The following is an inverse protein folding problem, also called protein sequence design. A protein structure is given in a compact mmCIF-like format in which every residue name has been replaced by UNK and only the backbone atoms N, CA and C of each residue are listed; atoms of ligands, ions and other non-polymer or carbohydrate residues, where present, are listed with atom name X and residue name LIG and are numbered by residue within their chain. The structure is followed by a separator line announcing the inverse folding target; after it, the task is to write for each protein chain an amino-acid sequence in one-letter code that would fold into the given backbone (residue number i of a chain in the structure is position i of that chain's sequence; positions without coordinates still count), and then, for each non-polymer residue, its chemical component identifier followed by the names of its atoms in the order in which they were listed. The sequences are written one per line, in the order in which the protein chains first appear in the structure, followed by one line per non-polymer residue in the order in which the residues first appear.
data_IF_905552164387
#
_entry.id   IF_905552164387
#
_cell.length_a   1.000
_cell.length_b   1.000
_cell.length_c   1.000
_cell.angle_alpha   90.00
_cell.angle_beta   90.00
_cell.angle_gamma   90.00
#
_symmetry.space_group_name_H-M   'P 1'
#
loop_
_entity.id
_entity.type
_entity.pdbx_description
1 polymer ?
#
# COMPACT_ATOMS: atom_id res chain seq x y z
N UNK A 1 4.31 -5.35 0.08
CA UNK A 1 3.54 -4.43 1.91
C UNK A 1 2.46 -3.77 1.90
N UNK A 2 1.82 -3.64 2.77
CA UNK A 2 0.71 -2.95 2.55
C UNK A 2 0.88 -1.24 2.11
N UNK A 3 0.18 -0.59 1.22
CA UNK A 3 0.79 0.63 1.77
C UNK A 3 0.61 1.70 2.88
N UNK A 4 1.85 2.11 3.51
CA UNK A 4 1.53 2.87 4.75
C UNK A 4 0.64 3.99 5.30
N UNK A 5 -0.22 4.65 4.25
CA UNK A 5 -1.88 5.47 4.81
C UNK A 5 -2.65 4.05 4.97
N UNK A 6 -2.47 2.89 4.64
CA UNK A 6 -4.06 2.10 4.63
C UNK A 6 -3.35 1.19 5.79
N UNK A 7 -2.14 0.97 6.29
CA UNK A 7 -1.87 0.47 7.72
C UNK A 7 -2.79 1.12 9.16
N UNK A 8 -2.73 -0.50 9.61
CA UNK A 8 -3.55 -0.37 11.33
C UNK A 8 -2.04 0.03 12.18
N UNK A 9 -2.15 0.69 13.20
CA UNK A 9 -1.16 1.02 13.95
C UNK A 9 0.19 -0.47 14.00
N UNK A 10 -1.13 -1.26 14.50
CA UNK A 10 -0.04 -2.80 14.79
C UNK A 10 0.65 -3.58 13.74
N UNK A 11 0.33 -2.86 13.09
CA UNK A 11 1.09 -3.63 11.20
C UNK A 11 1.92 -2.57 11.11
N UNK A 12 1.60 -1.32 10.91
CA UNK A 12 2.71 -0.20 11.03
C UNK A 12 4.32 -0.52 11.62
N UNK A 13 3.66 -0.33 13.34
CA UNK A 13 4.50 -0.66 14.67
C UNK A 13 5.53 -1.97 14.05
N UNK A 14 5.14 -3.72 13.85
CA UNK A 14 5.83 -4.65 13.40
C UNK A 14 6.57 -4.45 12.68
N UNK A 15 6.02 -3.64 11.54
CA UNK A 15 6.85 -3.13 10.45
C UNK A 15 8.30 -2.62 10.86
N UNK A 16 8.25 -1.34 11.64
CA UNK A 16 9.08 -0.61 12.03
C UNK A 16 10.37 -1.19 12.84
N UNK A 17 9.48 -1.79 14.04
CA UNK A 17 10.47 -2.54 15.14
C UNK A 17 10.92 -3.44 14.90
N UNK A 18 10.91 -4.21 13.12
CA UNK A 18 11.63 -5.49 12.43
C UNK A 18 12.45 -4.57 11.65
N UNK A 19 12.58 -3.62 12.09
CA UNK A 19 13.78 -2.72 10.92
C UNK A 19 15.24 -2.72 11.66
N UNK A 20 16.30 -3.24 11.07
CA UNK A 20 17.74 -3.47 11.59
C UNK A 20 18.29 -2.16 12.06
N UNK A 21 18.63 -1.86 13.08
CA UNK A 21 19.47 -0.59 13.54
C UNK A 21 18.55 0.23 14.05
N UNK A 22 17.14 -0.08 14.08
CA UNK A 22 15.92 1.22 14.68
C UNK A 22 16.28 0.94 16.06
N UNK A 23 16.44 2.30 16.92
CA UNK A 23 16.01 2.31 18.41
C UNK A 23 14.83 2.44 18.32
N UNK A 24 14.37 1.86 19.70
CA UNK A 24 12.87 2.37 20.32
C UNK A 24 12.60 3.66 19.99
N UNK A 25 13.01 4.60 20.31
CA UNK A 25 12.66 6.15 20.18
C UNK A 25 12.49 6.44 18.27
N UNK A 26 13.22 5.97 17.81
CA UNK A 26 13.48 6.16 16.63
C UNK A 26 12.04 5.50 15.96
N UNK A 27 11.82 4.18 16.25
CA UNK A 27 10.40 3.45 16.02
C UNK A 27 9.63 4.44 16.45
N UNK A 28 8.78 4.51 17.56
CA UNK A 28 7.84 5.74 17.88
C UNK A 28 7.98 6.86 17.23
N UNK A 29 8.63 7.57 17.10
CA UNK A 29 8.97 8.58 16.28
C UNK A 29 8.65 8.43 15.03
N UNK A 30 8.60 7.57 13.92
CA UNK A 30 8.60 6.66 12.42
C UNK A 30 7.35 6.09 12.77
N UNK A 31 6.65 6.12 13.42
CA UNK A 31 5.12 5.45 14.06
C UNK A 31 4.15 6.62 13.79
N UNK A 32 4.62 7.55 14.90
CA UNK A 32 3.77 8.59 14.93
C UNK A 32 3.59 9.11 13.89
N UNK A 33 4.79 9.45 12.94
CA UNK A 33 4.53 10.35 11.58
C UNK A 33 4.04 9.37 10.27
N UNK A 34 3.93 8.11 10.31
CA UNK A 34 3.36 7.41 9.56
C UNK A 34 1.74 7.35 10.10
N UNK A 35 1.50 7.44 11.24
CA UNK A 35 0.01 7.66 11.38
C UNK A 35 -0.88 8.96 11.08
N UNK A 36 0.33 10.26 11.42
CA UNK A 36 0.06 11.46 11.25
C UNK A 36 -0.31 12.07 9.37
N UNK A 37 0.87 10.85 8.87
CA UNK A 37 0.03 10.86 7.41
C UNK A 37 -1.15 10.09 7.28
N UNK A 38 -1.51 9.29 7.68
CA UNK A 38 -3.08 8.81 7.38
C UNK A 38 -4.07 9.95 7.54
N UNK A 39 -3.67 11.04 8.14
CA UNK A 39 -4.96 12.67 8.29
C UNK A 39 -5.16 12.65 6.67
N UNK A 40 -3.86 12.38 5.36
CA UNK A 40 -4.66 12.75 3.82
C UNK A 40 -5.59 11.99 3.49
N UNK A 41 -6.07 10.96 3.99
CA UNK A 41 -7.52 9.98 3.58
C UNK A 41 -8.70 10.70 4.30
N UNK A 42 -8.25 11.86 4.88
CA UNK A 42 -9.71 12.42 5.50
C UNK A 42 -9.66 13.56 5.26
N UNK A 43 -9.08 14.49 4.29
CA UNK A 43 -8.73 15.70 3.51
C UNK A 43 -10.17 15.57 2.28
N UNK A 44 -10.83 16.43 2.34
CA UNK A 44 -12.31 16.77 1.21
C UNK A 44 -11.56 16.92 -0.09
N UNK A 45 -11.64 16.43 -1.15
CA UNK A 45 -11.20 16.77 -2.32
C UNK A 45 -11.45 15.52 -3.36
N UNK A 46 -10.92 15.60 -4.90
CA UNK A 46 -11.49 14.88 -5.94
C UNK A 46 -10.39 13.99 -5.94
N UNK A 47 -9.32 13.72 -4.91
CA UNK A 47 -8.39 12.70 -4.95
C UNK A 47 -8.76 11.14 -5.08
N UNK A 48 -8.82 10.58 -6.44
CA UNK A 48 -8.70 8.79 -6.44
C UNK A 48 -7.32 8.69 -6.16
N UNK A 49 -7.60 7.24 -5.60
CA UNK A 49 -6.53 6.39 -5.19
C UNK A 49 -6.90 4.88 -6.19
N UNK A 50 -6.13 4.37 -6.71
CA UNK A 50 -6.13 2.65 -7.43
C UNK A 50 -4.68 2.38 -6.65
N UNK A 51 -5.03 1.50 -5.97
CA UNK A 51 -3.98 0.73 -5.03
C UNK A 51 -4.40 -1.08 -5.52
N UNK A 52 -2.92 -1.37 -6.10
CA UNK A 52 -3.06 -2.61 -6.46
C UNK A 52 -1.85 -3.18 -5.53
N UNK A 53 -2.11 -4.07 -4.43
CA UNK A 53 -1.84 -5.16 -3.48
C UNK A 53 -1.37 -6.43 -4.27
N UNK A 54 -0.09 -6.58 -3.73
CA UNK A 54 0.41 -7.92 -4.15
C UNK A 54 -0.22 -8.79 -3.13
N UNK A 55 -1.02 -10.16 -3.46
CA UNK A 55 -1.33 -11.15 -3.03
C UNK A 55 -0.98 -11.20 -1.37
N UNK A 56 0.57 -11.69 -1.99
CA UNK A 56 0.92 -11.97 -0.55
C UNK A 56 1.15 -11.46 0.41
N UNK A 57 0.72 -9.74 0.64
CA UNK A 57 0.57 -9.34 1.43
C UNK A 57 -0.18 -9.83 2.28
N UNK A 58 -1.41 -10.53 2.23
CA UNK A 58 -2.52 -10.88 3.09
C UNK A 58 -2.12 -11.99 3.69
N UNK A 59 -0.96 -12.90 3.15
CA UNK A 59 -0.80 -14.25 3.66
C UNK A 59 0.43 -13.73 4.92
N UNK A 60 1.34 -12.86 4.82
CA UNK A 60 2.60 -12.87 5.29
C UNK A 60 1.86 -12.13 6.64
N UNK A 61 2.11 -13.49 8.49
CA UNK A 61 1.98 -12.43 9.51
C UNK A 61 2.35 -11.31 9.97
N UNK A 62 2.00 -10.25 10.01
CA UNK A 62 2.99 -8.83 9.96
C UNK A 62 1.92 -8.73 11.41
N UNK A 63 2.81 -8.78 12.53
CA UNK A 63 2.19 -8.53 13.90
C UNK A 63 1.36 -9.61 14.29
N UNK A 64 1.06 -10.83 13.90
CA UNK A 64 0.37 -11.77 14.33
C UNK A 64 -0.76 -11.83 13.75
N UNK A 65 -1.94 -13.22 14.29
CA UNK A 65 -3.15 -12.68 13.37
C UNK A 65 -4.21 -12.00 13.74
N UNK A 66 -3.86 -10.91 14.73
CA UNK A 66 -4.99 -10.34 15.28
C UNK A 66 -4.95 -9.19 14.62
N UNK A 67 -3.68 -8.62 14.30
CA UNK A 67 -3.13 -7.36 13.83
C UNK A 67 -3.44 -7.69 12.12
N UNK A 68 -3.44 -8.85 11.71
CA UNK A 68 -3.73 -8.80 10.41
C UNK A 68 -5.29 -9.26 10.01
N UNK A 69 -6.31 -9.36 11.33
CA UNK A 69 -7.44 -9.37 11.06
C UNK A 69 -8.09 -7.69 10.95
N UNK A 70 -7.05 -7.25 11.66
CA UNK A 70 -7.46 -5.89 11.83
C UNK A 70 -7.08 -4.81 10.70
N UNK A 71 -6.21 -5.65 9.79
CA UNK A 71 -5.65 -4.28 8.99
C UNK A 71 -6.73 -5.40 7.83
N UNK A 72 -7.13 -6.67 7.64
CA UNK A 72 -7.91 -6.84 6.73
C UNK A 72 -9.57 -6.06 6.40
N UNK A 73 -10.03 -5.90 7.86
CA UNK A 73 -11.03 -4.72 8.41
C UNK A 73 -10.57 -3.33 7.78
N UNK A 74 -9.79 -2.91 8.30
CA UNK A 74 -9.51 -1.52 7.75
C UNK A 74 -9.19 -1.29 6.06
N UNK A 75 -8.54 -2.50 5.58
CA UNK A 75 -8.85 -2.59 3.99
C UNK A 75 -10.14 -2.18 3.09
N UNK A 76 -10.97 -3.72 3.76
CA UNK A 76 -12.28 -3.66 3.48
C UNK A 76 -13.25 -2.19 3.48
N UNK A 77 -12.65 -1.69 5.00
CA UNK A 77 -13.81 -0.42 5.36
C UNK A 77 -13.40 1.39 4.06
N UNK A 78 -11.76 1.07 4.15
CA UNK A 78 -10.75 2.09 3.04
C UNK A 78 -11.83 1.62 1.68
N UNK A 79 -12.33 0.82 1.29
CA UNK A 79 -12.71 0.10 -0.22
C UNK A 79 -14.30 0.46 -0.31
N UNK A 80 -14.88 0.97 1.39
CA UNK A 80 -15.94 1.78 1.17
C UNK A 80 -15.90 3.09 0.34
N UNK A 81 -15.23 3.73 0.31
CA UNK A 81 -15.22 4.88 -0.36
C UNK A 81 -14.76 4.91 -1.77
N UNK A 82 -16.03 5.60 -2.70
CA UNK A 82 -15.43 5.73 -3.45
C UNK A 82 -14.12 6.58 -4.03
N UNK A 83 -13.71 7.06 -3.42
CA UNK A 83 -12.25 7.43 -3.75
C UNK A 83 -11.06 6.68 -3.66
N UNK A 84 -11.44 4.98 -3.05
CA UNK A 84 -10.82 4.32 -3.05
C UNK A 84 -11.11 2.72 -4.29
N UNK A 85 -10.03 2.81 -5.03
CA UNK A 85 -10.07 1.17 -6.20
C UNK A 85 -9.23 0.60 -5.60
N UNK A 86 -9.71 -0.65 -4.88
CA UNK A 86 -8.49 -1.19 -4.09
C UNK A 86 -8.25 -2.78 -4.94
N UNK A 87 -7.78 -3.54 -5.44
CA UNK A 87 -7.68 -4.15 -5.88
C UNK A 87 -6.19 -5.87 -5.76
N UNK A 88 -6.44 -6.81 -5.79
CA UNK A 88 -5.12 -8.07 -5.61
C UNK A 88 -4.83 -8.13 -7.05
N UNK A 89 -3.44 -8.08 -7.08
CA UNK A 89 -2.73 -9.01 -7.66
C UNK A 89 -2.48 -10.42 -7.44
N UNK A 90 -3.24 -11.76 -8.05
CA UNK A 90 -3.19 -12.67 -7.50
C UNK A 90 -1.82 -13.43 -8.07
N UNK A 91 -1.85 -14.43 -7.03
CA UNK A 91 -0.47 -15.32 -7.37
C UNK A 91 -0.16 -15.92 -8.71
N UNK A 92 -1.64 -16.15 -9.16
CA UNK A 92 -1.86 -16.65 -10.71
C UNK A 92 -1.47 -15.81 -12.00
N UNK A 93 -1.58 -14.16 -11.38
CA UNK A 93 -0.65 -13.35 -12.31
C UNK A 93 0.74 -13.88 -12.58
N UNK A 94 0.45 -14.33 -14.20
CA UNK A 94 2.32 -14.68 -14.59
C UNK A 94 2.77 -13.14 -14.82
N UNK A 95 2.25 -12.10 -14.78
CA UNK A 95 3.28 -10.91 -14.50
C UNK A 95 4.43 -10.78 -13.59
N UNK A 96 5.67 -10.73 -14.10
CA UNK A 96 6.98 -10.50 -13.04
C UNK A 96 6.76 -8.30 -12.77
N UNK A 97 6.37 -8.10 -13.02
CA UNK A 97 6.23 -6.80 -13.26
C UNK A 97 5.69 -5.82 -11.87
N UNK A 98 5.04 -6.31 -10.44
CA UNK A 98 4.76 -6.38 -9.86
C UNK A 98 6.05 -6.71 -8.60
N UNK A 99 6.88 -7.21 -8.63
CA UNK A 99 7.83 -8.07 -8.23
C UNK A 99 9.00 -6.91 -7.99
N UNK A 100 9.21 -5.83 -8.98
CA UNK A 100 10.10 -4.64 -8.99
C UNK A 100 9.79 -3.60 -7.83
N UNK A 101 9.60 -4.12 -6.80
CA UNK A 101 9.59 -3.36 -5.92
C UNK A 101 7.78 -2.66 -5.98
N UNK A 102 7.76 -1.52 -4.62
CA UNK A 102 6.42 -0.92 -4.26
C UNK A 102 6.96 0.48 -4.48
N UNK A 103 5.97 1.30 -5.47
CA UNK A 103 5.85 2.39 -5.79
C UNK A 103 4.92 3.44 -6.14
N UNK A 104 4.65 4.65 -5.33
CA UNK A 104 3.36 5.54 -5.71
C UNK A 104 3.47 6.41 -6.76
N UNK A 105 2.59 6.84 -7.34
CA UNK A 105 2.57 8.03 -8.29
C UNK A 105 1.50 8.96 -7.82
N UNK A 106 2.32 10.29 -7.27
CA UNK A 106 1.32 11.32 -7.58
C UNK A 106 0.76 12.30 -8.10
N UNK A 107 -0.20 12.61 -8.19
CA UNK A 107 -0.65 13.68 -9.56
C UNK A 107 -0.79 14.64 -8.34
N UNK A 108 -0.15 16.22 -8.92
CA UNK A 108 0.02 16.67 -7.92
C UNK A 108 -1.35 18.28 -8.91
N UNK A 109 -1.30 18.77 -7.75
CA UNK A 109 -2.62 20.16 -7.92
C UNK A 109 -2.10 21.18 -8.57
N UNK A 110 -2.97 21.81 -9.97
CA UNK A 110 -2.81 22.74 -10.54
C UNK A 110 -2.14 22.22 -11.69
N UNK A 111 -1.46 22.71 -12.33
CA UNK A 111 -0.01 22.22 -13.63
C UNK A 111 1.07 21.54 -13.08
N UNK A 112 1.29 21.26 -11.71
CA UNK A 112 2.84 20.93 -11.68
C UNK A 112 2.81 19.39 -11.83
N UNK A 113 4.02 19.03 -12.21
CA UNK A 113 3.96 17.46 -12.86
C UNK A 113 3.89 16.35 -12.15
N UNK A 114 3.61 15.17 -12.41
CA UNK A 114 3.74 14.42 -11.00
C UNK A 114 4.27 14.02 -10.61
N UNK A 115 5.01 12.97 -9.65
CA UNK A 115 5.94 12.97 -8.43
C UNK A 115 5.80 11.23 -8.38
N UNK A 116 6.71 11.30 -7.68
CA UNK A 116 6.96 9.21 -8.10
C UNK A 116 7.57 9.23 -6.31
N UNK A 117 7.39 8.33 -5.66
CA UNK A 117 7.63 8.04 -4.28
C UNK A 117 8.05 6.40 -4.53
N UNK A 118 9.64 5.70 -4.65
CA UNK A 118 9.86 4.60 -4.99
C UNK A 118 10.16 4.29 -3.78
N UNK A 119 9.89 3.32 -3.07
CA UNK A 119 10.30 2.73 -1.96
C UNK A 119 11.70 1.72 -2.43
N UNK A 120 12.68 2.25 -2.27
CA UNK A 120 14.01 1.15 -2.46
C UNK A 120 14.35 0.40 -1.25
N UNK A 121 14.70 -0.60 -1.71
CA UNK A 121 15.51 -1.65 -1.18
C UNK A 121 17.09 -1.21 -0.87
N UNK A 122 17.57 -0.04 -1.08
CA UNK A 122 18.92 0.41 -1.09
C UNK A 122 18.69 1.93 -0.42
N UNK A 123 18.92 1.99 1.38
CA UNK A 123 19.12 3.00 2.38
C UNK A 123 18.22 4.62 2.48
N UNK A 124 17.85 5.02 1.12
CA UNK A 124 16.58 5.92 1.13
C UNK A 124 15.73 5.93 -0.10
N UNK A 125 14.66 5.76 0.66
CA UNK A 125 13.30 5.72 -0.01
C UNK A 125 13.44 7.45 -0.89
N UNK A 126 12.97 7.09 -2.06
CA UNK A 126 13.76 8.30 -3.29
C UNK A 126 12.13 9.01 -4.20
N UNK A 127 12.02 10.44 -3.72
CA UNK A 127 10.90 11.10 -4.45
C UNK A 127 12.01 11.28 -5.72
N UNK A 128 11.17 10.81 -7.09
CA UNK A 128 11.42 11.52 -8.15
C UNK A 128 10.55 12.15 -8.73
N UNK A 129 11.02 13.78 -9.58
CA UNK A 129 10.23 14.25 -11.09
C UNK A 129 10.65 14.07 -11.95
N UNK A 130 11.56 12.91 -12.19
CA UNK A 130 11.74 12.76 -13.53
C UNK A 130 10.79 12.18 -14.63
N UNK A 131 10.40 13.27 -15.34
CA UNK A 131 9.00 12.70 -16.26
C UNK A 131 9.37 11.77 -16.87
N UNK A 132 10.22 10.91 -17.07
CA UNK A 132 10.68 9.33 -18.14
C UNK A 132 10.55 8.68 -17.09
N UNK A 133 10.66 8.44 -15.88
CA UNK A 133 10.76 7.42 -14.58
C UNK A 133 9.08 7.59 -14.37
N UNK A 134 8.36 8.50 -14.23
CA UNK A 134 7.13 8.82 -13.79
C UNK A 134 6.07 8.33 -15.06
N UNK A 135 6.84 8.64 -15.99
CA UNK A 135 6.20 8.20 -17.03
C UNK A 135 6.19 6.16 -16.86
N UNK A 136 7.19 5.93 -16.51
CA UNK A 136 7.59 4.57 -17.10
C UNK A 136 7.05 3.93 -15.75
N UNK A 137 6.58 4.02 -14.58
CA UNK A 137 5.82 3.72 -13.33
C UNK A 137 4.70 3.78 -13.30
N UNK A 138 3.88 4.92 -14.41
CA UNK A 138 2.51 4.88 -14.74
C UNK A 138 2.33 4.00 -15.46
N UNK A 139 3.24 3.66 -16.42
CA UNK A 139 2.87 2.46 -17.61
C UNK A 139 2.88 0.61 -16.44
N UNK A 140 3.73 0.80 -16.18
CA UNK A 140 3.75 0.14 -14.84
C UNK A 140 2.79 -0.04 -14.36
N UNK A 141 1.88 0.54 -13.32
CA UNK A 141 0.58 0.75 -12.92
C UNK A 141 -0.19 0.22 -13.76
N UNK A 142 -0.61 0.54 -15.44
CA UNK A 142 -1.57 0.03 -15.96
C UNK A 142 -1.33 -1.66 -16.43
N UNK A 143 -0.01 -1.97 -16.21
CA UNK A 143 0.42 -3.35 -16.58
C UNK A 143 -0.53 -4.20 -15.21
N UNK A 144 0.25 -3.70 -13.93
CA UNK A 144 -0.01 -4.57 -12.82
C UNK A 144 -1.72 -4.57 -12.58
N UNK A 145 -2.12 -3.10 -12.92
CA UNK A 145 -3.42 -3.02 -12.88
C UNK A 145 -4.58 -4.23 -13.69
N UNK A 146 -3.45 -4.29 -15.34
CA UNK A 146 -4.94 -5.11 -16.16
C UNK A 146 -4.35 -6.13 -15.65
N UNK A 147 -3.74 -7.17 -14.88
CA UNK A 147 -3.75 -8.47 -14.21
C UNK A 147 -4.11 -8.45 -12.87
N UNK A 148 -4.55 -7.68 -12.05
CA UNK A 148 -5.19 -7.32 -11.01
C UNK A 148 -7.10 -8.25 -10.80
N UNK A 149 -7.16 -8.63 -9.91
CA UNK A 149 -8.02 -9.45 -9.86
C UNK A 149 -9.49 -7.81 -10.13
N UNK A 150 -10.57 -8.10 -10.31
CA UNK A 150 -11.94 -6.88 -10.37
C UNK A 150 -12.11 -6.79 -8.82
N UNK A 151 -12.42 -5.29 -8.61
CA UNK A 151 -12.65 -4.80 -7.39
C UNK A 151 -13.56 -5.71 -6.55
N UNK A 152 -14.40 -6.40 -6.73
CA UNK A 152 -15.45 -7.48 -5.91
C UNK A 152 -14.97 -8.41 -6.04
N UNK A 153 -14.05 -9.04 -6.96
CA UNK A 153 -13.23 -10.19 -6.63
C UNK A 153 -11.87 -9.95 -5.26
N UNK A 154 -11.09 -9.04 -5.83
CA UNK A 154 -10.26 -8.18 -4.69
C UNK A 154 -10.67 -8.67 -3.12
N UNK A 155 -12.09 -7.95 -3.08
CA UNK A 155 -12.80 -7.75 -1.62
C UNK A 155 -12.95 -9.30 -1.22
N UNK A 156 -13.60 -10.02 -1.85
CA UNK A 156 -13.81 -11.18 -1.58
C UNK A 156 -12.86 -11.94 -1.07
N UNK A 157 -11.58 -11.79 -1.82
CA UNK A 157 -10.50 -12.37 -1.24
C UNK A 157 -10.27 -11.83 -0.14
N UNK A 158 -9.87 -10.61 0.22
CA UNK A 158 -10.30 -9.98 1.68
C UNK A 158 -10.54 -10.47 2.61
N UNK A 159 -11.92 -10.52 2.29
CA UNK A 159 -12.99 -11.12 3.50
C UNK A 159 -12.54 -12.44 3.31
N UNK A 160 -11.88 -13.38 2.49
CA UNK A 160 -11.92 -14.78 2.68
C UNK A 160 -10.65 -15.11 4.00
N UNK A 161 -9.38 -13.85 3.54
CA UNK A 161 -8.31 -14.16 4.39
C UNK A 161 -8.25 -13.50 5.79
N UNK A 162 -9.22 -12.49 5.56
CA UNK A 162 -9.86 -11.93 7.45
C UNK A 162 -9.96 -13.62 7.87
N UNK A 163 -11.35 -14.16 7.92
CA UNK A 163 -11.95 -15.62 8.16
C UNK A 163 -10.96 -16.29 8.37
N UNK A 164 -9.21 -16.65 7.90
CA UNK A 164 -8.28 -17.38 7.96
C UNK A 164 -7.87 -16.87 8.77
N UNK A 165 -7.46 -15.81 9.13
CA UNK A 165 -6.70 -15.72 10.24
C UNK A 165 -7.75 -15.37 11.72
N UNK A 166 -9.03 -15.34 11.54
CA UNK A 166 -9.87 -15.27 12.36
C UNK A 166 -9.95 -16.86 13.45
N UNK A 167 -9.03 -17.78 12.64
CA UNK A 167 -9.28 -19.45 12.88
C UNK A 167 -8.16 -19.47 13.84
#
# INVERSE_FOLDING_TARGET
MVPGLFQVEGYARALIANEPGTTSDQAEERLAARLDRQRLLDRPGPQMMWVVLDEGVLHRPVGGPEVMVEQMRRLLELAESPRVSLQVLPYVAYGTVGLLGSFVVAEMPGEAPPVAYIDSLSTEDRVSDRSEEVKSLICRHGVIRADALSRRESLGLIKEMMRRWTT
#
